data_IF_099212897233
#
_entry.id   IF_099212897233
#
_cell.length_a   1.000
_cell.length_b   1.000
_cell.length_c   1.000
_cell.angle_alpha   90.00
_cell.angle_beta   90.00
_cell.angle_gamma   90.00
#
_symmetry.space_group_name_H-M   'P 1'
#
loop_
_entity.id
_entity.type
_entity.pdbx_description
1 polymer ?
#
# COMPACT_ATOMS: atom_id res chain seq x y z
N UNK A 1 -3.35 -2.97 18.35
CA UNK A 1 -2.51 -2.55 17.69
C UNK A 1 -2.42 -0.95 17.24
N UNK A 2 -1.66 0.00 17.94
CA UNK A 2 -1.81 1.24 17.77
C UNK A 2 -1.32 1.80 16.97
N UNK A 3 -1.80 2.52 16.10
CA UNK A 3 -1.65 3.41 14.54
C UNK A 3 -0.20 3.88 14.64
N UNK A 4 0.44 2.91 14.21
CA UNK A 4 1.46 3.08 13.34
C UNK A 4 2.13 4.02 12.00
N UNK A 5 0.94 3.80 11.09
CA UNK A 5 0.93 4.40 10.09
C UNK A 5 0.87 5.56 10.20
N UNK A 6 -0.14 6.56 11.26
CA UNK A 6 -0.23 7.68 11.43
C UNK A 6 0.66 8.00 12.42
N UNK A 7 1.64 7.58 13.17
CA UNK A 7 3.03 8.13 13.83
C UNK A 7 4.17 7.91 12.23
N UNK A 8 4.21 7.14 11.53
CA UNK A 8 5.21 7.09 10.48
C UNK A 8 4.72 8.47 9.58
N UNK A 9 3.64 8.96 8.89
CA UNK A 9 3.85 9.90 8.40
C UNK A 9 3.65 11.01 9.02
N UNK A 10 3.57 11.69 10.50
CA UNK A 10 3.99 12.38 10.92
C UNK A 10 5.40 12.89 11.22
N UNK A 11 6.55 11.44 11.54
CA UNK A 11 7.86 11.36 11.27
C UNK A 11 8.18 12.43 10.36
N UNK A 12 7.74 11.71 8.83
CA UNK A 12 7.94 11.95 7.37
C UNK A 12 7.74 13.50 7.52
N UNK A 13 6.38 14.14 8.02
CA UNK A 13 6.18 15.40 7.69
C UNK A 13 7.03 15.95 8.55
N UNK A 14 7.21 15.85 9.75
CA UNK A 14 8.46 16.26 10.53
C UNK A 14 9.75 16.57 9.75
N UNK A 15 9.97 15.62 9.56
CA UNK A 15 11.52 15.65 8.99
C UNK A 15 11.89 16.65 7.64
N UNK A 16 10.67 16.73 6.73
CA UNK A 16 10.29 17.46 5.48
C UNK A 16 10.12 19.03 6.24
N UNK A 17 9.39 18.89 6.99
CA UNK A 17 9.41 20.41 7.46
C UNK A 17 10.52 20.68 8.35
N UNK A 18 11.41 20.01 8.75
CA UNK A 18 12.97 20.63 9.69
C UNK A 18 13.98 20.77 8.21
N UNK A 19 13.99 20.45 7.42
CA UNK A 19 14.81 20.38 6.66
C UNK A 19 14.55 21.52 5.57
N UNK A 20 13.58 21.99 5.12
CA UNK A 20 12.95 22.97 4.84
C UNK A 20 12.84 24.37 5.97
N UNK A 21 13.09 24.23 7.08
CA UNK A 21 13.62 25.13 8.21
C UNK A 21 14.74 25.54 7.57
N UNK A 22 15.79 24.73 8.03
CA UNK A 22 17.46 24.84 7.68
C UNK A 22 17.85 24.67 6.48
N UNK A 23 16.98 24.48 5.37
CA UNK A 23 17.41 25.12 3.54
C UNK A 23 16.89 26.22 3.12
N UNK A 24 15.13 26.20 3.51
CA UNK A 24 14.49 27.37 2.80
C UNK A 24 14.54 28.86 2.91
N UNK A 25 15.34 29.12 3.88
CA UNK A 25 15.32 30.77 3.88
C UNK A 25 17.02 31.27 2.62
N UNK A 26 17.56 30.19 2.34
CA UNK A 26 18.29 30.40 1.25
C UNK A 26 17.29 30.47 0.01
N UNK A 27 16.12 30.22 0.06
CA UNK A 27 15.67 30.30 -1.49
C UNK A 27 14.16 31.13 -1.24
N UNK A 28 14.72 32.21 0.00
CA UNK A 28 13.67 32.84 0.42
C UNK A 28 11.85 32.46 0.82
N UNK A 29 12.21 31.37 1.23
CA UNK A 29 10.71 31.10 1.70
C UNK A 29 10.91 30.90 3.11
N UNK A 30 9.88 31.77 3.38
CA UNK A 30 9.17 32.29 5.04
C UNK A 30 8.92 30.85 5.62
N UNK A 31 8.92 30.73 6.49
CA UNK A 31 8.27 29.65 7.85
C UNK A 31 7.16 30.09 8.09
N UNK A 32 6.29 30.73 7.68
CA UNK A 32 4.77 30.89 7.38
C UNK A 32 4.16 29.85 6.37
N UNK A 33 5.17 30.27 5.62
CA UNK A 33 4.94 29.35 4.07
C UNK A 33 4.57 27.34 4.79
N UNK A 34 5.89 27.23 5.52
CA UNK A 34 6.71 25.83 6.01
C UNK A 34 5.53 25.44 6.55
N UNK A 35 5.04 26.48 7.60
CA UNK A 35 3.76 26.00 9.14
C UNK A 35 2.79 26.11 8.72
N UNK A 36 2.16 26.66 7.00
CA UNK A 36 1.33 26.58 6.47
C UNK A 36 0.97 25.20 5.46
N UNK A 37 2.10 24.68 5.08
CA UNK A 37 2.26 23.09 4.22
C UNK A 37 1.93 22.55 5.31
N UNK A 38 3.01 22.37 6.07
CA UNK A 38 2.74 21.26 7.75
C UNK A 38 1.26 21.07 8.00
N UNK A 39 0.39 22.30 8.00
CA UNK A 39 -0.99 21.76 8.54
C UNK A 39 -2.05 21.27 7.99
N UNK A 40 -1.77 22.12 6.49
CA UNK A 40 -2.64 21.77 5.10
C UNK A 40 -2.23 19.77 5.12
N UNK A 41 -0.89 19.56 5.05
CA UNK A 41 -0.75 18.30 5.10
C UNK A 41 -0.88 17.83 5.85
N UNK A 42 -0.86 17.91 7.44
CA UNK A 42 -1.79 16.70 8.31
C UNK A 42 -2.95 16.49 8.06
N UNK A 43 -4.01 18.08 7.87
CA UNK A 43 -5.07 17.70 7.32
C UNK A 43 -5.86 17.23 6.67
N UNK A 44 -4.69 16.91 5.33
CA UNK A 44 -5.41 15.99 3.92
C UNK A 44 -5.10 14.45 4.86
N UNK A 45 -4.17 13.95 5.24
CA UNK A 45 -3.93 12.87 5.70
C UNK A 45 -4.69 12.11 6.98
N UNK A 46 -5.09 13.01 7.49
CA UNK A 46 -6.44 13.28 8.34
C UNK A 46 -8.02 12.67 7.55
N UNK A 47 -7.84 13.24 6.99
CA UNK A 47 -9.31 13.03 5.84
C UNK A 47 -9.03 11.65 4.85
N UNK A 48 -8.07 11.37 4.76
CA UNK A 48 -7.65 10.27 3.89
C UNK A 48 -7.98 9.28 4.44
N UNK A 49 -7.65 9.58 6.01
CA UNK A 49 -8.37 8.31 7.52
C UNK A 49 -9.55 8.17 7.66
N UNK A 50 -10.32 8.91 7.70
CA UNK A 50 -11.80 9.77 8.15
C UNK A 50 -12.71 8.93 6.90
N UNK A 51 -11.97 8.58 5.57
CA UNK A 51 -13.37 7.97 5.22
C UNK A 51 -13.74 6.34 5.52
N UNK A 52 -14.69 6.41 5.99
CA UNK A 52 -15.47 4.96 6.11
C UNK A 52 -15.22 3.72 4.92
N UNK A 53 -14.84 2.37 5.12
CA UNK A 53 -14.25 1.83 4.39
C UNK A 53 -15.39 1.76 3.65
N UNK A 54 -15.19 1.78 1.92
CA UNK A 54 -16.62 1.65 1.55
C UNK A 54 -16.73 0.24 1.32
N UNK A 55 -17.96 -0.66 1.53
CA UNK A 55 -17.86 -1.71 1.34
C UNK A 55 -18.14 -1.77 0.46
N UNK A 56 -17.45 -2.70 -0.20
CA UNK A 56 -16.87 -2.97 -1.56
C UNK A 56 -16.89 -4.79 -0.99
N UNK A 57 -18.14 -5.45 -0.81
CA UNK A 57 -18.46 -6.39 -0.43
C UNK A 57 -18.08 -7.18 -1.64
N UNK A 58 -16.57 -7.66 -2.05
CA UNK A 58 -16.50 -8.68 -3.07
C UNK A 58 -17.17 -9.69 -2.63
N UNK A 59 -18.94 -9.51 -3.53
CA UNK A 59 -19.32 -10.85 -3.64
C UNK A 59 -18.35 -12.34 -4.04
N UNK A 60 -18.67 -12.89 -3.18
CA UNK A 60 -17.90 -14.42 -3.35
C UNK A 60 -19.37 -15.29 -4.16
N UNK A 61 -19.20 -15.35 -5.97
CA UNK A 61 -20.69 -16.18 -5.72
C UNK A 61 -19.60 -17.64 -5.94
N UNK A 62 -20.57 -18.43 -4.76
CA UNK A 62 -20.55 -19.33 -4.59
C UNK A 62 -21.42 -20.35 -5.97
N UNK A 63 -20.97 -20.10 -6.82
CA UNK A 63 -21.20 -21.33 -8.31
C UNK A 63 -20.83 -23.33 -7.73
N UNK A 64 -21.74 -23.30 -6.65
CA UNK A 64 -21.61 -24.63 -6.53
C UNK A 64 -21.72 -25.86 -7.43
N UNK A 65 -21.49 -25.92 -8.22
CA UNK A 65 -21.35 -27.69 -9.28
C UNK A 65 -20.73 -28.61 -8.68
N UNK A 66 -21.80 -29.32 -8.32
CA UNK A 66 -21.42 -30.62 -7.98
C UNK A 66 -20.57 -31.79 -8.29
N UNK A 67 -19.16 -32.23 -7.43
CA UNK A 67 -18.95 -33.56 -7.61
C UNK A 67 -18.25 -34.43 -6.07
N UNK A 68 -18.42 -35.06 -5.77
CA UNK A 68 -18.59 -36.04 -4.77
C UNK A 68 -16.84 -36.21 -3.64
N UNK A 69 -17.28 -36.09 -2.66
CA UNK A 69 -16.75 -36.95 -1.18
C UNK A 69 -14.89 -37.08 -1.28
N UNK A 70 -14.22 -36.78 -0.82
CA UNK A 70 -13.62 -37.05 0.73
C UNK A 70 -13.04 -36.44 1.57
N UNK A 71 -13.50 -35.92 3.02
CA UNK A 71 -12.84 -35.96 4.44
C UNK A 71 -11.97 -34.46 4.27
N UNK A 72 -12.53 -33.63 5.41
CA UNK A 72 -11.45 -32.95 6.19
C UNK A 72 -9.61 -33.14 6.36
N UNK A 73 -9.12 -31.92 6.75
CA UNK A 73 -8.93 -30.81 7.49
C UNK A 73 -8.34 -29.70 7.00
N UNK A 74 -8.53 -28.69 7.70
CA UNK A 74 -8.71 -26.93 7.41
C UNK A 74 -6.83 -26.69 7.78
N UNK A 75 -6.26 -25.95 7.25
CA UNK A 75 -5.41 -24.27 7.58
C UNK A 75 -4.75 -23.78 6.29
N UNK A 76 -4.50 -22.75 6.76
CA UNK A 76 -3.66 -21.75 5.98
C UNK A 76 -3.74 -21.25 4.70
N UNK A 77 -4.91 -20.03 5.01
CA UNK A 77 -5.13 -19.23 3.72
C UNK A 77 -3.78 -18.74 3.10
N UNK A 78 -3.25 -19.01 1.90
CA UNK A 78 -2.94 -18.10 1.17
C UNK A 78 -3.73 -17.51 0.18
N UNK A 79 -3.56 -16.29 0.54
CA UNK A 79 -4.46 -15.23 -0.19
C UNK A 79 -3.54 -14.63 -1.65
N UNK A 80 -3.96 -15.94 -3.12
CA UNK A 80 -3.04 -15.56 -3.93
C UNK A 80 -4.27 -14.68 -4.84
N UNK A 81 -3.62 -13.60 -4.65
CA UNK A 81 -4.66 -12.18 -5.50
C UNK A 81 -3.85 -12.58 -7.47
N UNK A 82 -5.00 -12.91 -7.62
CA UNK A 82 -4.73 -13.12 -9.30
C UNK A 82 -4.63 -12.33 -9.98
N UNK A 83 -3.74 -11.36 -10.01
CA UNK A 83 -3.81 -10.36 -11.17
C UNK A 83 -3.50 -10.86 -12.40
N UNK A 84 -5.01 -11.10 -13.73
CA UNK A 84 -4.58 -10.78 -14.65
C UNK A 84 -3.38 -10.24 -15.56
N UNK A 85 -2.90 -10.90 -16.46
CA UNK A 85 -1.67 -10.23 -17.20
C UNK A 85 -1.98 -9.52 -18.10
N UNK A 86 -2.36 -7.98 -18.15
CA UNK A 86 -2.40 -7.24 -19.25
C UNK A 86 -1.99 -6.18 -18.47
N UNK A 87 -0.86 -5.78 -18.52
CA UNK A 87 -0.07 -4.08 -18.65
C UNK A 87 1.08 -4.32 -19.36
N UNK A 88 1.05 -4.31 -20.42
CA UNK A 88 1.60 -3.39 -21.52
C UNK A 88 2.53 -2.31 -21.62
N UNK A 89 3.26 -1.86 -21.47
CA UNK A 89 3.94 -0.65 -20.51
C UNK A 89 3.82 0.07 -21.66
N UNK A 90 2.63 1.57 -21.94
CA UNK A 90 2.79 2.74 -22.04
C UNK A 90 2.91 3.72 -21.14
N UNK A 91 3.48 4.40 -20.99
CA UNK A 91 3.84 5.74 -19.68
C UNK A 91 2.06 5.75 -19.20
N UNK A 92 1.30 5.68 -17.92
CA UNK A 92 0.22 6.23 -17.33
C UNK A 92 0.69 7.35 -17.67
N UNK A 93 -0.18 8.40 -17.75
CA UNK A 93 -0.48 9.89 -17.89
C UNK A 93 -0.67 10.21 -16.72
N UNK A 94 -0.60 11.14 -15.88
CA UNK A 94 -0.88 11.91 -14.95
C UNK A 94 -2.42 11.46 -14.26
N UNK A 95 -3.43 11.76 -15.17
CA UNK A 95 -4.62 11.36 -15.08
C UNK A 95 -5.39 10.41 -14.61
N UNK A 96 -3.97 9.05 -15.46
CA UNK A 96 -4.71 7.46 -14.95
C UNK A 96 -3.89 6.81 -14.01
N UNK A 97 -3.31 7.81 -13.25
CA UNK A 97 -2.72 7.84 -12.20
C UNK A 97 -3.78 7.54 -10.83
N UNK A 98 -4.74 8.93 -11.37
CA UNK A 98 -5.97 8.88 -9.92
C UNK A 98 -7.06 8.16 -10.50
N UNK A 99 -7.21 7.16 -11.33
CA UNK A 99 -8.12 6.31 -11.85
C UNK A 99 -7.24 4.62 -11.26
N UNK A 100 -6.22 4.60 -11.32
CA UNK A 100 -5.67 3.39 -10.76
C UNK A 100 -6.12 3.18 -9.52
N UNK A 101 -5.84 4.41 -8.91
CA UNK A 101 -6.02 4.40 -6.70
C UNK A 101 -7.77 4.06 -6.48
N UNK A 102 -8.79 4.14 -7.81
CA UNK A 102 -10.03 3.91 -7.08
C UNK A 102 -10.37 2.13 -7.58
N UNK A 103 -9.12 1.88 -8.29
CA UNK A 103 -9.40 0.50 -9.11
C UNK A 103 -8.40 -0.84 -8.75
N UNK A 104 -7.34 -0.46 -7.92
CA UNK A 104 -6.13 -1.25 -7.39
C UNK A 104 -6.93 -1.51 -6.09
N UNK A 105 -7.64 -2.58 -5.25
CA UNK A 105 -8.16 -2.96 -4.37
C UNK A 105 -7.14 -3.42 -3.37
N UNK A 106 -5.62 -3.49 -3.55
CA UNK A 106 -4.48 -3.56 -2.71
C UNK A 106 -3.58 -3.11 -3.45
N UNK A 107 -2.06 -1.78 -3.06
CA UNK A 107 -0.95 -2.16 -3.46
C UNK A 107 0.14 -1.98 -2.26
N UNK A 108 1.23 -2.13 -3.16
CA UNK A 108 2.87 -2.49 -2.02
C UNK A 108 3.66 -1.90 -2.47
N UNK A 109 4.45 -0.36 -2.28
CA UNK A 109 5.24 0.24 -2.22
C UNK A 109 6.68 -0.52 -1.52
N UNK A 110 7.57 -0.68 -1.81
CA UNK A 110 8.98 -1.52 -1.50
C UNK A 110 10.25 -1.25 -2.02
N UNK A 111 11.29 -1.87 -0.66
CA UNK A 111 12.68 -2.09 -1.56
C UNK A 111 12.82 -3.82 -1.83
N UNK A 112 13.09 -4.29 -2.50
CA UNK A 112 13.54 -5.26 -2.37
C UNK A 112 14.91 -6.02 -1.98
N UNK A 113 14.76 -7.45 -1.42
CA UNK A 113 16.27 -8.00 -0.56
C UNK A 113 16.64 -8.97 -1.69
N UNK A 114 16.01 -9.86 -1.72
CA UNK A 114 16.21 -11.08 -2.40
C UNK A 114 15.01 -11.79 -2.92
N UNK A 115 14.79 -12.26 -4.08
CA UNK A 115 13.88 -12.57 -5.00
C UNK A 115 14.53 -14.60 -5.32
N UNK A 116 14.21 -15.12 -5.06
CA UNK A 116 14.45 -16.84 -5.36
C UNK A 116 13.16 -17.67 -5.96
N UNK A 117 13.32 -18.07 -6.99
CA UNK A 117 12.64 -19.59 -7.26
C UNK A 117 13.10 -20.53 -7.70
N UNK A 118 12.31 -21.51 -6.66
CA UNK A 118 12.93 -22.87 -6.69
C UNK A 118 11.22 -23.59 -7.50
N UNK A 119 11.62 -24.35 -8.97
CA UNK A 119 10.56 -24.89 -9.33
C UNK A 119 9.54 -23.48 -9.70
N UNK A 120 8.20 -23.91 -9.88
CA UNK A 120 7.03 -23.15 -9.23
C UNK A 120 6.93 -21.94 -8.34
N UNK A 121 7.48 -22.79 -7.11
CA UNK A 121 7.86 -21.12 -6.03
C UNK A 121 7.87 -20.13 -6.23
N UNK A 122 7.85 -19.09 -5.91
CA UNK A 122 8.66 -17.69 -5.69
C UNK A 122 8.77 -17.45 -4.09
N UNK A 123 9.90 -17.00 -3.48
CA UNK A 123 10.31 -16.30 -2.65
C UNK A 123 11.22 -14.66 -2.73
N UNK A 124 10.59 -14.02 -1.98
CA UNK A 124 10.43 -12.56 -1.94
C UNK A 124 10.86 -12.47 -0.77
N UNK A 125 11.44 -11.46 -0.14
CA UNK A 125 11.78 -10.94 0.42
C UNK A 125 12.15 -9.21 0.38
N UNK A 126 11.17 -8.66 1.29
CA UNK A 126 11.40 -6.78 1.02
C UNK A 126 11.48 -6.16 2.15
N UNK A 127 12.18 -5.18 1.96
CA UNK A 127 12.12 -4.17 3.37
C UNK A 127 11.59 -2.63 2.90
N UNK A 128 11.38 -1.80 4.40
CA UNK A 128 11.43 -0.17 3.79
C UNK A 128 10.09 -0.61 2.98
N UNK A 129 8.69 -0.35 3.60
CA UNK A 129 7.83 -0.40 2.80
C UNK A 129 6.30 -0.15 3.37
N UNK A 130 5.04 0.25 2.61
CA UNK A 130 3.68 0.12 3.14
C UNK A 130 3.13 -0.55 2.03
N UNK A 131 1.85 -1.24 2.55
CA UNK A 131 0.99 -1.81 2.06
C UNK A 131 -0.30 -1.14 2.29
N UNK A 132 -0.84 -0.69 1.06
CA UNK A 132 -2.39 -0.20 0.93
C UNK A 132 -3.44 -1.70 1.03
N UNK A 133 -4.03 -1.40 2.50
CA UNK A 133 -5.21 -2.61 2.06
C UNK A 133 -6.32 -2.18 2.20
N UNK A 134 -7.43 -2.00 1.51
CA UNK A 134 -8.70 -1.30 2.15
C UNK A 134 -8.87 -0.26 2.43
N UNK A 135 -7.91 0.59 1.61
CA UNK A 135 -7.71 2.30 2.20
C UNK A 135 -6.84 2.03 3.31
N UNK A 136 -6.77 0.94 4.39
CA UNK A 136 -5.54 1.33 5.41
C UNK A 136 -4.18 0.94 4.82
N UNK A 137 -3.17 1.88 5.46
CA UNK A 137 -2.07 1.75 5.04
C UNK A 137 -0.71 0.97 6.17
N UNK A 138 -0.16 0.33 6.00
CA UNK A 138 0.30 -0.96 6.79
C UNK A 138 2.18 -0.47 6.78
N UNK A 139 2.72 0.06 7.35
CA UNK A 139 3.90 0.55 7.29
C UNK A 139 4.61 -0.94 7.67
N UNK A 140 5.97 -1.57 7.23
CA UNK A 140 6.71 -2.35 7.37
C UNK A 140 8.18 -2.05 7.05
N UNK A 141 8.96 -2.41 8.29
CA UNK A 141 10.92 -2.85 8.37
C UNK A 141 10.97 -3.76 7.04
N UNK A 142 9.95 -4.94 7.38
CA UNK A 142 10.83 -6.55 6.32
C UNK A 142 9.52 -6.86 6.11
N UNK A 143 9.10 -7.82 5.15
CA UNK A 143 8.09 -8.38 4.90
C UNK A 143 8.81 -9.84 4.18
N UNK A 144 7.83 -11.12 3.76
CA UNK A 144 8.18 -11.97 3.29
C UNK A 144 7.14 -12.39 2.31
N UNK A 145 7.27 -13.04 1.03
CA UNK A 145 5.90 -13.26 0.34
C UNK A 145 6.47 -14.60 -0.66
N UNK A 146 5.45 -15.71 -0.18
CA UNK A 146 5.49 -16.90 -1.04
C UNK A 146 4.68 -16.94 -2.13
N UNK A 147 4.63 -17.21 -3.47
CA UNK A 147 3.83 -17.31 -4.39
C UNK A 147 3.96 -18.42 -5.22
N UNK A 148 3.24 -19.22 -5.58
CA UNK A 148 3.20 -20.27 -6.92
C UNK A 148 2.72 -20.05 -7.73
N UNK A 149 3.51 -20.41 -9.36
CA UNK A 149 3.00 -19.92 -10.46
C UNK A 149 2.81 -20.90 -10.80
#
# INVERSE_FOLDING_TARGET
MGDQSGRVYYEIIDEVCNKLNEEGPLYDIDRSIIYALQTEWIKNIESIQSEEPVSNTVKFVNTRAKRRTVSRDVDSSSATCKMEDELDSEYASEDEIDNIEQNIGCYMMCLFVKVAKSKNKWKCNFKQGFINVDNDDIPFSTATGELEW
#
